data_IF_770326514383
#
_entry.id   IF_770326514383
#
_cell.length_a   1.000
_cell.length_b   1.000
_cell.length_c   1.000
_cell.angle_alpha   90.00
_cell.angle_beta   90.00
_cell.angle_gamma   90.00
#
_symmetry.space_group_name_H-M   'P 1'
#
loop_
_entity.id
_entity.type
_entity.pdbx_description
1 polymer ?
#
# COMPACT_ATOMS: atom_id res chain seq x y z
N UNK A 1 13.93 1.56 29.49
CA UNK A 1 14.26 0.91 27.85
C UNK A 1 13.62 0.93 27.38
N UNK A 2 13.17 2.13 26.14
CA UNK A 2 12.39 2.54 25.67
C UNK A 2 12.30 1.02 24.38
N UNK A 3 10.62 0.89 24.56
CA UNK A 3 10.02 0.07 23.87
C UNK A 3 9.16 1.31 23.15
N UNK A 4 9.94 1.46 21.83
CA UNK A 4 9.11 1.67 20.91
C UNK A 4 7.33 1.22 20.34
N UNK A 5 6.52 1.99 20.12
CA UNK A 5 4.88 1.39 20.11
C UNK A 5 5.21 0.52 18.44
N UNK A 6 4.69 -0.22 17.90
CA UNK A 6 4.23 -0.79 16.44
C UNK A 6 3.80 0.69 15.67
N UNK A 7 3.20 1.28 16.24
CA UNK A 7 2.28 2.48 15.31
C UNK A 7 3.13 3.52 15.01
N UNK A 8 4.54 3.52 15.53
CA UNK A 8 5.99 4.23 15.24
C UNK A 8 7.01 4.32 14.05
N UNK A 9 7.05 2.67 13.57
CA UNK A 9 8.10 2.12 12.24
C UNK A 9 7.46 2.82 11.41
N UNK A 10 7.32 4.34 10.74
CA UNK A 10 7.64 4.86 9.78
C UNK A 10 8.51 3.80 8.82
N UNK A 11 8.34 3.35 7.99
CA UNK A 11 9.11 2.51 7.15
C UNK A 11 9.89 3.38 6.46
N UNK A 12 11.36 3.52 6.26
CA UNK A 12 12.17 3.92 5.01
C UNK A 12 11.82 3.25 4.02
N UNK A 13 12.37 3.99 2.68
CA UNK A 13 12.80 3.15 1.42
C UNK A 13 13.83 2.27 2.03
N UNK A 14 14.45 2.38 2.79
CA UNK A 14 15.63 1.20 3.08
C UNK A 14 14.98 0.10 3.65
N UNK A 15 13.92 0.13 4.61
CA UNK A 15 13.04 -0.73 4.89
C UNK A 15 12.37 -1.56 4.15
N UNK A 16 12.00 -0.96 2.96
CA UNK A 16 11.08 -1.50 1.70
C UNK A 16 12.24 -2.21 1.10
N UNK A 17 12.96 -1.80 0.66
CA UNK A 17 14.47 -2.40 0.24
C UNK A 17 14.41 -3.82 0.76
N UNK A 18 14.45 -3.61 1.80
CA UNK A 18 14.91 -4.89 2.66
C UNK A 18 14.06 -5.95 2.87
N UNK A 19 12.27 -5.36 2.85
CA UNK A 19 11.27 -6.22 2.84
C UNK A 19 11.31 -7.05 1.53
N UNK A 20 11.20 -6.28 0.20
CA UNK A 20 11.39 -6.63 -1.15
C UNK A 20 12.52 -7.70 -1.32
N UNK A 21 13.75 -7.61 -0.87
CA UNK A 21 14.63 -8.61 -0.98
C UNK A 21 14.66 -9.90 -0.40
N UNK A 22 14.32 -9.55 1.06
CA UNK A 22 14.14 -10.85 1.85
C UNK A 22 12.62 -11.43 1.01
N UNK A 23 11.46 -11.08 0.52
CA UNK A 23 10.50 -12.13 -0.22
C UNK A 23 10.92 -12.57 -1.33
N UNK A 24 12.07 -11.77 -1.96
CA UNK A 24 12.39 -12.49 -3.17
C UNK A 24 13.67 -13.58 -2.63
N UNK A 25 13.69 -13.58 -1.21
CA UNK A 25 14.96 -14.72 -1.31
C UNK A 25 16.20 -14.26 -1.20
N UNK A 26 16.40 -13.11 -2.10
CA UNK A 26 18.05 -12.67 -2.24
C UNK A 26 18.91 -11.90 -1.32
N UNK A 27 19.95 -12.17 -1.16
CA UNK A 27 21.23 -11.59 -0.44
C UNK A 27 21.70 -10.28 -1.21
N UNK A 28 22.15 -9.28 -0.45
CA UNK A 28 22.74 -8.37 -0.66
C UNK A 28 23.51 -8.34 -1.79
N UNK A 29 24.50 -9.23 -1.79
CA UNK A 29 25.30 -9.54 -2.91
C UNK A 29 24.79 -9.90 -4.08
N UNK A 30 23.36 -11.08 -4.06
CA UNK A 30 23.23 -10.92 -5.17
C UNK A 30 21.48 -10.29 -5.82
N UNK A 31 21.06 -9.11 -4.88
CA UNK A 31 20.85 -7.85 -5.28
C UNK A 31 21.85 -7.05 -5.96
N UNK A 32 23.12 -6.78 -5.81
CA UNK A 32 24.15 -5.81 -6.31
C UNK A 32 24.33 -6.39 -7.68
N UNK A 33 24.54 -7.57 -7.46
CA UNK A 33 25.36 -8.01 -8.68
C UNK A 33 23.91 -8.40 -10.08
N UNK A 34 22.56 -8.10 -9.72
CA UNK A 34 21.25 -8.39 -10.57
C UNK A 34 21.36 -7.17 -10.99
N UNK A 35 21.42 -5.88 -10.24
CA UNK A 35 21.07 -4.73 -10.57
C UNK A 35 22.62 -3.40 -11.26
N UNK A 36 23.44 -4.35 -10.91
CA UNK A 36 25.31 -3.34 -11.37
C UNK A 36 25.44 -2.46 -10.61
N UNK A 37 25.50 -2.80 -9.17
CA UNK A 37 26.20 -1.73 -8.18
C UNK A 37 26.89 -2.74 -6.67
N UNK A 38 27.17 -1.91 -6.17
CA UNK A 38 28.14 -2.24 -4.65
C UNK A 38 27.11 -3.06 -4.04
N UNK A 39 27.45 -4.17 -3.17
CA UNK A 39 26.97 -4.96 -2.07
C UNK A 39 26.97 -3.77 -1.03
N UNK A 40 27.92 -3.40 -0.39
CA UNK A 40 27.92 -1.90 0.39
C UNK A 40 26.79 -0.70 -0.02
N UNK A 41 26.70 -0.87 -1.18
CA UNK A 41 25.88 0.08 -1.61
C UNK A 41 24.45 -0.20 -1.22
N UNK A 42 23.77 -1.57 -1.58
CA UNK A 42 22.62 -2.13 -1.26
C UNK A 42 22.35 -2.11 0.20
N UNK A 43 23.83 -2.56 0.74
CA UNK A 43 23.13 -2.41 2.22
C UNK A 43 23.60 -0.87 2.78
N UNK A 44 23.78 0.23 2.17
CA UNK A 44 23.56 1.56 2.34
C UNK A 44 22.58 1.61 2.51
N UNK A 45 21.83 1.42 1.61
CA UNK A 45 20.32 1.92 1.17
C UNK A 45 19.29 1.33 2.32
N UNK A 46 19.60 0.27 2.45
CA UNK A 46 18.39 -1.14 3.54
C UNK A 46 18.92 -0.16 4.80
N UNK A 47 19.81 0.91 5.35
CA UNK A 47 20.86 1.48 6.30
C UNK A 47 20.30 2.28 5.90
N UNK A 48 19.11 3.47 5.46
CA UNK A 48 18.95 4.73 5.16
C UNK A 48 20.04 5.51 5.07
N UNK A 49 21.10 4.90 5.09
CA UNK A 49 22.68 6.04 4.72
C UNK A 49 22.81 6.57 3.52
N UNK A 50 21.85 6.01 2.36
CA UNK A 50 21.54 7.26 1.14
C UNK A 50 20.01 6.71 0.62
N UNK A 51 20.56 7.20 -0.30
CA UNK A 51 18.75 6.47 -1.54
C UNK A 51 19.23 6.04 -2.89
N UNK A 52 18.68 5.46 -3.03
CA UNK A 52 19.38 4.38 -4.68
C UNK A 52 18.49 5.32 -5.56
N UNK A 53 19.30 5.54 -6.88
CA UNK A 53 18.79 6.87 -7.68
C UNK A 53 17.89 6.17 -8.69
N UNK A 54 16.96 6.76 -8.94
CA UNK A 54 15.96 6.34 -10.33
C UNK A 54 15.90 5.21 -10.75
N UNK A 55 17.23 5.22 -11.72
CA UNK A 55 18.19 4.11 -12.32
C UNK A 55 17.77 2.40 -11.62
N UNK A 56 18.19 2.56 -10.34
CA UNK A 56 18.32 1.41 -9.40
C UNK A 56 17.09 1.38 -8.79
N UNK A 57 16.36 1.85 -8.56
CA UNK A 57 14.63 1.97 -8.19
C UNK A 57 14.22 1.08 -9.08
N UNK A 58 14.15 1.40 -10.28
CA UNK A 58 13.82 0.33 -11.52
C UNK A 58 13.88 -0.90 -11.37
N UNK A 59 15.37 -0.80 -11.28
CA UNK A 59 15.95 -2.19 -11.62
C UNK A 59 15.65 -3.12 -10.51
N UNK A 60 15.78 -2.76 -9.15
CA UNK A 60 14.88 -3.23 -8.24
C UNK A 60 13.62 -3.62 -8.32
N UNK A 61 12.85 -2.74 -8.89
CA UNK A 61 11.64 -3.03 -8.76
C UNK A 61 11.26 -4.56 -10.10
N UNK A 62 12.24 -4.23 -10.78
CA UNK A 62 12.30 -5.77 -11.45
C UNK A 62 12.68 -6.95 -11.12
N UNK A 63 13.81 -6.69 -10.05
CA UNK A 63 14.56 -7.73 -9.76
C UNK A 63 13.47 -8.29 -8.50
N UNK A 64 12.74 -7.49 -7.69
CA UNK A 64 12.07 -8.28 -6.77
C UNK A 64 10.53 -8.13 -7.52
N UNK A 65 10.20 -8.29 -8.70
CA UNK A 65 8.77 -8.54 -9.30
C UNK A 65 8.07 -7.48 -8.38
N UNK A 66 8.38 -6.26 -8.07
CA UNK A 66 7.56 -5.05 -7.70
C UNK A 66 7.52 -3.87 -8.12
N UNK A 67 6.64 -2.95 -7.76
CA UNK A 67 6.36 -1.85 -8.36
C UNK A 67 7.41 -0.41 -7.79
N UNK A 68 7.48 0.42 -8.62
CA UNK A 68 8.33 0.98 -7.95
C UNK A 68 7.99 1.67 -6.34
N UNK A 69 6.55 1.80 -6.82
CA UNK A 69 5.89 2.24 -5.32
C UNK A 69 6.13 1.44 -3.90
N UNK A 70 5.63 0.51 -3.89
CA UNK A 70 6.63 -0.51 -3.47
C UNK A 70 7.57 -0.80 -2.85
N UNK A 71 8.75 0.64 -3.43
CA UNK A 71 10.27 0.66 -2.63
C UNK A 71 9.85 1.97 -2.20
N UNK A 72 9.60 3.23 -2.94
CA UNK A 72 9.38 4.29 -2.72
C UNK A 72 8.61 4.99 -1.61
N UNK A 73 6.92 4.45 -1.44
CA UNK A 73 6.39 5.18 -0.65
C UNK A 73 6.31 4.70 0.44
N UNK A 74 6.04 5.23 1.15
CA UNK A 74 5.35 4.85 3.06
C UNK A 74 4.31 3.74 2.71
N UNK A 75 3.80 3.17 3.53
CA UNK A 75 2.50 2.19 3.30
C UNK A 75 1.46 3.51 3.64
N UNK A 76 1.09 4.65 4.19
CA UNK A 76 0.36 5.38 4.61
C UNK A 76 0.41 6.22 3.09
N UNK A 77 1.46 6.78 2.19
CA UNK A 77 1.65 6.91 0.82
C UNK A 77 0.95 6.12 -0.27
N UNK A 78 0.72 4.78 0.40
CA UNK A 78 0.61 3.42 -1.12
C UNK A 78 -0.57 3.88 -1.06
N UNK A 79 -1.81 4.54 -0.01
CA UNK A 79 -3.18 4.30 -0.21
C UNK A 79 -3.80 3.26 0.06
N UNK A 80 -3.20 1.68 0.41
CA UNK A 80 -3.82 0.07 0.31
C UNK A 80 -3.42 -0.02 2.08
N UNK A 81 -4.59 0.18 2.84
CA UNK A 81 -4.82 -0.22 4.23
C UNK A 81 -4.37 -1.73 4.02
N UNK A 82 -3.57 -2.40 4.75
CA UNK A 82 -2.47 -3.36 4.81
C UNK A 82 -3.81 -4.78 5.15
N UNK A 83 -5.40 -3.51 6.14
CA UNK A 83 -5.84 -4.82 6.20
C UNK A 83 -6.60 -5.31 5.40
N UNK A 84 -6.74 -4.33 4.50
CA UNK A 84 -7.61 -4.65 3.40
C UNK A 84 -6.41 -5.42 1.87
N UNK A 85 -5.31 -5.63 2.11
CA UNK A 85 -4.19 -6.79 1.41
C UNK A 85 -4.35 -7.83 2.01
N UNK A 86 -4.31 -7.82 3.80
CA UNK A 86 -4.59 -8.89 4.63
C UNK A 86 -5.90 -10.16 4.34
N UNK A 87 -7.32 -9.59 3.28
CA UNK A 87 -8.48 -9.62 3.59
C UNK A 87 -8.73 -9.94 1.88
N UNK A 88 -7.87 -9.88 1.20
CA UNK A 88 -7.46 -10.16 -0.73
C UNK A 88 -6.90 -11.37 -0.40
N UNK A 89 -5.60 -11.60 0.04
CA UNK A 89 -4.76 -12.96 0.56
C UNK A 89 -6.31 -14.47 1.18
N UNK A 90 -7.17 -13.48 1.97
CA UNK A 90 -8.08 -14.73 2.74
C UNK A 90 -8.74 -14.94 1.60
N UNK A 91 -9.11 -14.14 0.89
CA UNK A 91 -10.34 -14.38 -0.17
C UNK A 91 -9.82 -15.04 -1.81
N UNK A 92 -8.87 -14.61 -1.90
CA UNK A 92 -8.26 -15.70 -2.85
C UNK A 92 -7.92 -17.11 -2.10
N UNK A 93 -7.49 -17.76 -1.26
CA UNK A 93 -7.58 -18.92 -0.77
C UNK A 93 -9.15 -19.44 -0.10
N UNK A 94 -10.12 -19.06 -0.72
CA UNK A 94 -11.07 -19.34 -0.72
C UNK A 94 -11.46 -20.23 -2.16
N UNK A 95 -12.29 -21.23 -1.66
CA UNK A 95 -12.97 -22.20 -2.88
C UNK A 95 -13.72 -20.92 -3.80
N UNK A 96 -13.49 -21.70 -4.70
CA UNK A 96 -14.21 -20.66 -6.00
C UNK A 96 -16.07 -20.98 -5.73
N UNK A 97 -16.55 -21.95 -4.97
CA UNK A 97 -18.10 -21.30 -4.76
C UNK A 97 -17.98 -20.46 -3.34
N UNK A 98 -17.19 -19.86 -3.15
CA UNK A 98 -17.73 -18.57 -2.05
C UNK A 98 -17.23 -17.23 -2.04
N UNK A 99 -16.30 -17.31 -3.05
CA UNK A 99 -15.46 -16.15 -4.12
C UNK A 99 -16.42 -14.97 -4.49
N UNK A 100 -17.86 -15.78 -5.18
CA UNK A 100 -18.88 -14.70 -5.51
C UNK A 100 -19.48 -14.58 -4.58
N UNK A 101 -20.10 -15.00 -3.58
CA UNK A 101 -21.04 -14.50 -2.34
C UNK A 101 -19.99 -13.24 -1.39
N UNK A 102 -18.95 -13.68 -1.06
CA UNK A 102 -18.19 -12.65 -0.92
C UNK A 102 -17.73 -10.92 -1.70
N UNK A 103 -17.79 -11.09 -2.74
CA UNK A 103 -18.10 -10.23 -3.81
C UNK A 103 -19.32 -9.49 -3.89
N UNK A 104 -20.18 -10.25 -3.61
CA UNK A 104 -21.76 -9.40 -3.46
C UNK A 104 -22.07 -8.91 -2.49
N UNK A 105 -21.66 -9.46 -1.26
CA UNK A 105 -21.70 -8.68 -0.25
C UNK A 105 -20.98 -7.64 -0.16
N UNK A 106 -19.51 -7.02 -0.65
CA UNK A 106 -18.76 -6.79 -0.58
C UNK A 106 -19.33 -5.57 -1.20
N UNK A 107 -20.05 -5.63 -2.71
CA UNK A 107 -20.33 -4.82 -3.64
C UNK A 107 -21.71 -4.11 -2.91
N UNK A 108 -22.68 -5.18 -2.21
CA UNK A 108 -23.83 -4.47 -1.59
C UNK A 108 -23.48 -3.37 -0.72
N UNK A 109 -22.30 -3.64 0.43
CA UNK A 109 -22.11 -2.90 1.38
C UNK A 109 -21.59 -1.23 0.79
N UNK A 110 -20.91 -1.59 -0.31
CA UNK A 110 -20.29 -0.47 -1.03
C UNK A 110 -21.44 0.83 -1.36
N UNK A 111 -22.39 0.09 -2.29
CA UNK A 111 -23.32 0.79 -2.58
C UNK A 111 -24.30 1.60 -1.62
N UNK A 112 -24.14 1.07 -0.43
CA UNK A 112 -25.29 1.42 0.91
C UNK A 112 -24.52 2.71 0.84
N UNK A 113 -23.43 2.43 1.22
CA UNK A 113 -22.25 3.52 1.90
C UNK A 113 -22.57 4.51 0.66
N UNK A 114 -22.33 4.70 -0.95
CA UNK A 114 -22.71 5.25 -1.40
C UNK A 114 -23.71 5.87 -1.34
N UNK A 115 -24.98 5.05 -1.48
CA UNK A 115 -25.99 5.93 -2.03
C UNK A 115 -26.80 6.59 -0.43
N UNK A 116 -25.97 6.12 0.69
CA UNK A 116 -26.07 6.95 2.12
C UNK A 116 -25.38 8.78 2.51
N UNK A 117 -24.23 8.80 1.63
CA UNK A 117 -23.47 10.10 0.95
C UNK A 117 -24.32 10.18 0.41
N UNK A 118 -24.61 9.45 -0.66
CA UNK A 118 -25.79 10.59 -1.96
C UNK A 118 -26.73 11.29 -1.27
N UNK A 119 -27.58 10.57 -0.44
CA UNK A 119 -28.86 11.08 0.03
C UNK A 119 -28.45 12.61 1.45
N UNK A 120 -27.53 12.08 2.16
CA UNK A 120 -26.83 13.34 2.82
C UNK A 120 -26.48 14.49 1.73
N UNK A 121 -26.02 14.11 0.60
CA UNK A 121 -25.60 15.48 -0.15
C UNK A 121 -27.21 15.87 -0.41
N UNK A 122 -27.87 15.43 -1.23
CA UNK A 122 -29.21 15.83 -1.70
C UNK A 122 -30.15 16.42 -0.27
N UNK A 123 -30.11 16.02 0.77
CA UNK A 123 -30.89 16.69 1.78
C UNK A 123 -30.57 17.91 2.13
N UNK A 124 -28.86 18.03 2.07
CA UNK A 124 -28.09 19.63 2.58
C UNK A 124 -28.41 20.78 1.86
N UNK A 125 -28.51 20.01 0.05
CA UNK A 125 -29.05 21.14 -1.15
C UNK A 125 -30.34 21.05 -0.77
N UNK A 126 -31.50 20.47 -0.22
CA UNK A 126 -32.33 21.18 -0.43
C UNK A 126 -32.84 22.37 0.50
N UNK A 127 -32.03 21.74 2.11
CA UNK A 127 -32.16 22.56 3.21
C UNK A 127 -31.76 23.92 2.59
N UNK A 128 -31.01 23.97 1.75
CA UNK A 128 -29.87 25.40 1.50
C UNK A 128 -31.26 25.95 0.17
N UNK A 129 -31.81 25.29 -0.42
CA UNK A 129 -32.94 26.16 -0.96
C UNK A 129 -34.11 26.63 -0.92
N UNK A 130 -34.49 25.81 0.54
CA UNK A 130 -35.69 26.30 0.89
C UNK A 130 -35.60 27.62 2.15
N UNK A 131 -34.21 27.72 2.66
CA UNK A 131 -33.67 28.89 3.21
C UNK A 131 -33.52 30.25 2.55
N UNK A 132 -33.93 29.77 1.16
CA UNK A 132 -33.57 31.39 0.06
C UNK A 132 -34.97 31.87 -0.09
N UNK A 133 -35.98 31.53 0.15
CA UNK A 133 -37.06 31.74 -0.70
C UNK A 133 -37.97 32.28 0.88
N UNK A 134 -37.40 32.87 1.86
CA UNK A 134 -38.15 33.57 2.92
C UNK A 134 -37.75 34.60 3.80
N UNK A 135 -37.23 35.64 2.93
CA UNK A 135 -36.64 36.86 2.83
C UNK A 135 -37.68 37.62 1.79
#
# INVERSE_FOLDING_TARGET
>A
MYQKSLDEIQMTIGDNIRIQRELAKLSQKAVAEAIGSGENTVAGWEKGRSIPPGDKVVALAKVFQCTTDEILLSDDERGLDIKLLGLLRRFGSLNETHKPIVLNVISSVIQGMEMEEYMKGERNEGRKRIGVLGD
#
